data_IF_154954837638
#
_entry.id   IF_154954837638
#
_cell.length_a   1.000
_cell.length_b   1.000
_cell.length_c   1.000
_cell.angle_alpha   90.00
_cell.angle_beta   90.00
_cell.angle_gamma   90.00
#
_symmetry.space_group_name_H-M   'P 1'
#
loop_
_entity.id
_entity.type
_entity.pdbx_description
1 polymer ?
#
# COMPACT_ATOMS: atom_id res chain seq x y z
N UNK A 1 9.10 -3.23 -16.94
CA UNK A 1 8.33 -3.77 -15.72
C UNK A 1 8.52 -3.50 -14.58
N UNK A 2 8.17 -2.62 -14.04
CA UNK A 2 8.03 -1.82 -12.35
C UNK A 2 8.35 -2.85 -11.50
N UNK A 3 9.14 -2.78 -11.24
CA UNK A 3 9.54 -3.87 -9.75
C UNK A 3 8.76 -3.85 -8.81
N UNK A 4 8.36 -2.31 -8.29
CA UNK A 4 7.38 -2.01 -7.28
C UNK A 4 5.68 -2.26 -7.06
N UNK A 5 5.35 -2.13 -8.71
CA UNK A 5 4.40 -3.09 -9.11
C UNK A 5 4.20 -4.21 -8.81
N UNK A 6 5.48 -4.82 -9.29
CA UNK A 6 5.54 -6.65 -9.46
C UNK A 6 5.46 -7.15 -7.67
N UNK A 7 5.94 -6.49 -6.99
CA UNK A 7 6.05 -6.66 -5.41
C UNK A 7 4.72 -6.48 -4.70
N UNK A 8 3.95 -5.15 -5.23
CA UNK A 8 3.06 -5.40 -4.69
C UNK A 8 1.32 -6.20 -5.04
N UNK A 9 1.65 -6.66 -6.40
CA UNK A 9 0.81 -7.24 -7.31
C UNK A 9 1.16 -8.54 -6.22
N UNK A 10 2.52 -9.16 -6.00
CA UNK A 10 2.57 -10.69 -5.51
C UNK A 10 2.25 -10.22 -4.14
N UNK A 11 2.34 -9.94 -3.57
CA UNK A 11 2.14 -9.65 -1.75
C UNK A 11 0.36 -9.03 -1.75
N UNK A 12 -0.85 -8.77 -2.52
CA UNK A 12 -1.55 -8.69 -2.83
C UNK A 12 -2.43 -10.05 -3.00
N UNK A 13 -1.63 -11.17 -4.28
CA UNK A 13 -2.39 -12.50 -4.34
C UNK A 13 -2.08 -13.25 -3.21
N UNK A 14 -0.56 -13.32 -2.69
CA UNK A 14 -0.46 -14.14 -1.48
C UNK A 14 -1.19 -14.22 -0.39
N UNK A 15 -1.89 -12.88 0.01
CA UNK A 15 -2.64 -12.41 1.03
C UNK A 15 -3.86 -13.03 0.30
N UNK A 16 -4.40 -12.70 -0.41
CA UNK A 16 -5.79 -12.78 -1.16
C UNK A 16 -6.08 -14.62 -1.34
N UNK A 17 -5.11 -15.11 -1.79
CA UNK A 17 -4.73 -17.10 -1.46
C UNK A 17 -4.37 -17.60 -0.08
N UNK A 18 -3.48 -16.48 0.24
CA UNK A 18 -3.63 -17.45 2.27
C UNK A 18 -5.19 -17.17 2.29
N UNK A 19 -5.80 -16.25 2.24
CA UNK A 19 -6.96 -15.74 3.45
C UNK A 19 -8.46 -16.94 2.85
N UNK A 20 -7.99 -17.10 1.79
CA UNK A 20 -9.51 -17.89 1.00
C UNK A 20 -9.09 -19.30 1.14
N UNK A 21 -7.33 -19.93 1.41
CA UNK A 21 -7.40 -20.85 1.83
C UNK A 21 -6.74 -21.43 3.27
N UNK A 22 -6.81 -20.32 4.31
CA UNK A 22 -6.09 -20.31 5.72
C UNK A 22 -6.00 -21.84 6.91
N UNK A 23 -7.52 -21.89 6.30
CA UNK A 23 -8.09 -23.38 7.40
C UNK A 23 -6.69 -24.83 6.45
N UNK A 24 -6.90 -24.96 5.55
CA UNK A 24 -5.91 -25.91 4.54
C UNK A 24 -4.58 -25.68 5.03
N UNK A 25 -4.30 -24.44 4.87
CA UNK A 25 -2.66 -24.09 5.42
C UNK A 25 -2.33 -24.48 6.54
N UNK A 26 -2.99 -24.38 7.58
CA UNK A 26 -3.18 -24.32 9.08
C UNK A 26 -3.02 -26.58 9.30
N UNK A 27 -3.62 -26.79 8.52
CA UNK A 27 -3.46 -28.44 8.18
C UNK A 27 -2.72 -28.98 7.55
N UNK A 28 -2.08 -28.22 6.66
CA UNK A 28 -0.76 -28.89 6.06
C UNK A 28 0.43 -28.59 7.12
N UNK A 29 0.59 -27.41 8.05
CA UNK A 29 1.66 -27.64 8.71
C UNK A 29 3.27 -27.06 7.97
N UNK A 30 2.77 -26.28 7.09
CA UNK A 30 3.89 -25.66 6.30
C UNK A 30 4.47 -24.14 7.25
N UNK A 31 4.55 -24.01 8.58
CA UNK A 31 4.97 -23.19 9.09
C UNK A 31 6.28 -23.01 9.82
N UNK A 32 7.13 -22.03 9.38
CA UNK A 32 8.29 -21.61 9.53
C UNK A 32 8.64 -20.42 10.33
N UNK A 33 9.48 -20.24 11.13
CA UNK A 33 10.00 -19.09 11.79
C UNK A 33 11.03 -18.09 11.41
N UNK A 34 10.89 -17.43 10.32
CA UNK A 34 12.20 -16.61 9.81
C UNK A 34 12.00 -15.58 10.23
N UNK A 35 12.91 -14.80 10.61
CA UNK A 35 13.38 -13.57 11.32
C UNK A 35 12.51 -13.11 12.08
N UNK A 36 11.72 -14.01 13.09
CA UNK A 36 10.97 -13.33 13.65
C UNK A 36 9.46 -13.42 13.38
N UNK A 37 9.39 -13.42 12.15
CA UNK A 37 7.89 -13.53 11.51
C UNK A 37 7.17 -14.89 11.13
N UNK A 38 6.07 -15.63 11.78
CA UNK A 38 5.37 -16.70 11.55
C UNK A 38 4.79 -16.40 10.15
N UNK A 39 5.28 -17.32 9.43
CA UNK A 39 4.94 -17.45 7.77
C UNK A 39 4.63 -18.85 7.40
N UNK A 40 4.13 -19.40 6.26
CA UNK A 40 4.49 -20.56 5.48
C UNK A 40 6.38 -20.26 5.15
N UNK A 41 6.69 -21.79 5.06
CA UNK A 41 7.76 -21.91 4.41
C UNK A 41 8.07 -21.25 2.93
N UNK A 42 9.44 -20.73 2.79
CA UNK A 42 10.16 -19.57 1.34
C UNK A 42 9.33 -20.76 0.13
N UNK A 43 9.96 -21.62 0.38
CA UNK A 43 9.44 -22.57 -1.06
C UNK A 43 8.03 -22.60 -1.58
N UNK A 44 7.58 -23.15 -0.38
CA UNK A 44 6.03 -22.82 -0.50
C UNK A 44 5.48 -21.50 -1.07
N UNK A 45 5.76 -20.45 -0.52
CA UNK A 45 5.38 -18.89 -0.95
C UNK A 45 5.84 -18.99 -2.31
N UNK A 46 7.12 -19.20 -3.20
CA UNK A 46 7.25 -19.00 -4.00
C UNK A 46 7.06 -19.95 -4.92
N UNK A 47 6.46 -21.27 -4.52
CA UNK A 47 5.73 -22.22 -5.65
C UNK A 47 4.11 -21.55 -5.87
N UNK A 48 3.64 -21.09 -4.95
CA UNK A 48 2.10 -20.84 -5.11
C UNK A 48 2.26 -19.48 -5.61
N UNK A 49 2.90 -18.27 -5.62
CA UNK A 49 3.23 -17.28 -6.09
C UNK A 49 3.38 -17.78 -7.77
N UNK A 50 4.54 -18.63 -7.78
CA UNK A 50 4.83 -19.11 -9.41
C UNK A 50 3.22 -19.21 -10.52
N UNK A 51 2.31 -19.75 -9.55
CA UNK A 51 1.31 -20.24 -10.09
C UNK A 51 -0.06 -18.80 -9.99
N UNK A 52 0.38 -17.97 -8.99
CA UNK A 52 -0.73 -16.44 -9.50
C UNK A 52 -0.26 -15.83 -10.24
N UNK A 53 0.95 -15.59 -10.01
CA UNK A 53 2.12 -14.42 -11.04
C UNK A 53 2.72 -14.98 -12.03
N UNK A 54 2.28 -15.24 -13.11
CA UNK A 54 3.32 -15.69 -14.08
C UNK A 54 4.36 -14.90 -14.41
N UNK A 55 4.17 -13.73 -14.44
CA UNK A 55 5.37 -12.78 -14.83
C UNK A 55 6.64 -13.15 -13.58
N UNK A 56 6.31 -13.73 -12.33
CA UNK A 56 6.94 -14.25 -11.52
C UNK A 56 7.86 -15.39 -11.90
N UNK A 57 7.34 -16.46 -12.79
CA UNK A 57 8.24 -17.58 -13.26
C UNK A 57 9.10 -16.90 -14.48
N UNK A 58 8.98 -16.10 -14.71
CA UNK A 58 9.91 -15.21 -15.96
C UNK A 58 11.54 -14.58 -15.30
N UNK A 59 11.15 -14.34 -13.86
CA UNK A 59 12.12 -13.63 -13.16
C UNK A 59 12.72 -14.39 -12.63
N UNK A 60 12.23 -15.60 -12.05
CA UNK A 60 12.52 -16.82 -10.55
C UNK A 60 13.80 -16.86 -11.36
N UNK A 61 14.25 -17.21 -12.66
CA UNK A 61 15.27 -18.30 -12.97
C UNK A 61 16.80 -17.36 -12.44
N UNK A 62 16.78 -16.35 -13.20
CA UNK A 62 17.52 -14.98 -13.09
C UNK A 62 17.79 -14.68 -11.01
N UNK A 63 16.56 -14.69 -10.95
CA UNK A 63 16.76 -14.26 -9.58
C UNK A 63 17.29 -15.42 -8.43
N UNK A 64 17.12 -16.72 -8.90
CA UNK A 64 17.39 -18.41 -7.84
C UNK A 64 19.38 -18.36 -9.05
N UNK A 65 19.76 -18.10 -9.79
CA UNK A 65 21.10 -17.48 -10.30
C UNK A 65 21.89 -16.88 -9.32
N UNK A 66 21.20 -16.16 -9.06
CA UNK A 66 22.13 -14.55 -8.02
C UNK A 66 22.31 -15.42 -6.63
N UNK A 67 20.96 -15.77 -6.33
CA UNK A 67 20.87 -16.25 -4.87
C UNK A 67 19.83 -17.80 -4.53
N UNK A 68 20.74 -18.46 -4.24
CA UNK A 68 19.98 -20.01 -4.66
C UNK A 68 18.90 -20.46 -3.00
N UNK A 69 18.91 -19.28 -1.82
CA UNK A 69 18.12 -19.73 -0.75
C UNK A 69 16.77 -18.69 -0.99
N UNK A 70 16.31 -19.59 -0.97
CA UNK A 70 14.78 -19.18 -0.51
C UNK A 70 14.13 -18.06 0.16
N UNK A 71 14.33 -18.05 1.51
CA UNK A 71 14.25 -17.03 2.17
C UNK A 71 14.69 -15.54 2.20
N UNK A 72 15.42 -15.89 1.49
CA UNK A 72 16.57 -14.70 1.13
C UNK A 72 15.49 -13.78 -0.07
N UNK A 73 15.39 -14.63 -1.02
CA UNK A 73 14.39 -14.51 -2.39
C UNK A 73 13.38 -14.15 -1.56
N UNK A 74 12.64 -14.59 -0.65
CA UNK A 74 11.06 -13.65 -0.27
C UNK A 74 11.15 -12.91 0.33
N UNK A 75 12.50 -12.27 1.32
CA UNK A 75 12.86 -11.06 2.11
C UNK A 75 12.84 -10.35 0.87
N UNK A 76 13.49 -10.05 -0.39
CA UNK A 76 13.85 -9.38 -1.19
C UNK A 76 12.62 -9.04 -1.64
N UNK A 77 11.53 -9.96 -1.96
CA UNK A 77 10.27 -9.62 -3.13
C UNK A 77 9.64 -9.26 -1.65
N UNK A 78 9.49 -8.66 -0.71
CA UNK A 78 8.92 -7.75 0.63
C UNK A 78 7.94 -8.95 1.34
N UNK A 79 8.30 -9.87 1.03
CA UNK A 79 6.78 -10.75 1.43
C UNK A 79 7.12 -11.83 2.73
N UNK A 80 8.36 -11.15 3.76
CA UNK A 80 8.91 -11.36 4.73
C UNK A 80 7.63 -10.72 5.93
N UNK A 81 6.44 -11.42 5.90
CA UNK A 81 5.57 -10.86 7.12
C UNK A 81 4.57 -12.12 7.49
N UNK A 82 3.95 -11.73 8.76
CA UNK A 82 2.90 -12.30 9.44
C UNK A 82 1.71 -12.37 8.61
N UNK A 83 0.98 -13.29 7.90
CA UNK A 83 -0.08 -12.91 6.89
C UNK A 83 -1.31 -12.74 7.71
N UNK A 84 -1.58 -13.51 8.86
CA UNK A 84 -2.61 -13.21 9.77
C UNK A 84 -2.77 -11.76 10.53
N UNK A 85 -1.07 -11.07 10.75
CA UNK A 85 -1.20 -9.84 11.13
C UNK A 85 -1.68 -8.99 10.17
N UNK A 86 -1.10 -9.01 9.03
CA UNK A 86 -1.38 -8.41 7.54
C UNK A 86 -2.42 -8.19 7.18
N UNK A 87 -3.50 -9.50 7.14
CA UNK A 87 -5.18 -9.25 7.12
C UNK A 87 -5.65 -8.67 8.17
N UNK A 88 -5.38 -8.66 9.68
CA UNK A 88 -5.86 -7.55 10.16
C UNK A 88 -5.55 -6.37 10.22
N UNK A 89 -4.68 -6.27 9.79
CA UNK A 89 -3.95 -4.35 9.15
C UNK A 89 -4.65 -3.95 7.84
N UNK A 90 -5.06 -4.77 7.07
CA UNK A 90 -5.63 -4.55 5.93
C UNK A 90 -7.30 -4.18 6.31
N UNK A 91 -7.67 -4.86 7.30
CA UNK A 91 -9.21 -4.71 7.65
C UNK A 91 -8.88 -3.59 8.62
N UNK A 92 -8.19 -3.46 9.52
CA UNK A 92 -8.55 -2.28 10.27
C UNK A 92 -8.43 -1.14 9.33
N UNK A 93 -7.03 -0.85 8.49
CA UNK A 93 -7.42 0.24 7.48
C UNK A 93 -8.57 0.61 6.61
N UNK A 94 -9.24 -0.68 5.81
CA UNK A 94 -10.39 -0.58 5.13
C UNK A 94 -11.70 -0.18 5.98
N UNK A 95 -11.86 -0.63 7.43
CA UNK A 95 -12.44 0.27 8.58
C UNK A 95 -12.48 1.30 8.63
N UNK A 96 -11.26 1.90 8.83
CA UNK A 96 -10.97 3.49 8.97
C UNK A 96 -10.94 4.52 8.01
N UNK A 97 -11.01 3.45 6.42
CA UNK A 97 -11.64 4.47 5.53
C UNK A 97 -12.58 4.49 5.08
N UNK A 98 -13.66 3.60 5.18
CA UNK A 98 -14.91 3.18 5.38
C UNK A 98 -15.51 4.30 6.42
N UNK A 99 -15.11 4.71 7.67
CA UNK A 99 -15.39 5.55 8.37
C UNK A 99 -14.97 7.14 8.33
N UNK A 100 -13.92 7.70 7.55
CA UNK A 100 -13.63 8.42 6.81
C UNK A 100 -14.47 9.07 6.15
N UNK A 101 -15.19 7.99 4.90
CA UNK A 101 -16.18 8.15 3.85
C UNK A 101 -17.52 8.44 4.44
N UNK A 102 -17.72 8.56 5.71
CA UNK A 102 -19.35 8.70 6.38
C UNK A 102 -18.88 9.90 7.08
N UNK A 103 -18.30 10.63 6.90
CA UNK A 103 -18.13 12.23 7.84
C UNK A 103 -19.60 12.92 7.10
N UNK A 104 -19.87 13.09 8.13
CA UNK A 104 -21.44 14.30 7.18
C UNK A 104 -20.22 15.17 6.49
N UNK A 105 -20.78 15.98 5.76
CA UNK A 105 -20.29 17.07 4.71
C UNK A 105 -20.71 18.52 6.13
N UNK A 106 -20.02 18.68 6.97
CA UNK A 106 -19.71 19.52 7.58
C UNK A 106 -20.49 20.95 7.23
N UNK A 107 -21.62 21.48 7.20
CA UNK A 107 -22.17 22.82 6.37
C UNK A 107 -21.22 23.52 7.94
N UNK A 108 -19.91 23.76 7.56
CA UNK A 108 -19.14 25.26 8.37
C UNK A 108 -19.85 26.35 7.75
N UNK A 109 -20.82 27.03 8.16
CA UNK A 109 -21.13 28.46 7.96
C UNK A 109 -19.81 29.01 8.38
N UNK A 110 -18.93 29.45 7.86
CA UNK A 110 -18.10 30.35 8.14
C UNK A 110 -18.86 32.22 8.25
N UNK A 111 -18.89 32.38 9.41
CA UNK A 111 -19.74 33.93 9.20
C UNK A 111 -18.38 34.94 8.27
N UNK A 112 -19.26 34.90 6.59
CA UNK A 112 -18.82 36.06 6.07
C UNK A 112 -19.01 37.28 6.54
N UNK A 113 -18.13 37.93 6.96
CA UNK A 113 -18.64 39.12 7.37
C UNK A 113 -18.53 40.13 5.84
N UNK A 114 -19.94 40.89 5.69
CA UNK A 114 -19.50 41.60 4.24
C UNK A 114 -18.67 42.83 4.45
N UNK A 115 -17.16 42.22 3.62
CA UNK A 115 -16.26 43.24 3.14
C UNK A 115 -17.21 43.92 2.30
N UNK A 116 -17.91 45.35 3.33
CA UNK A 116 -18.02 46.85 2.77
C UNK A 116 -16.89 47.00 1.22
N UNK A 117 -16.91 46.88 0.36
CA UNK A 117 -15.91 47.15 -0.98
C UNK A 117 -15.52 49.01 -0.17
N UNK A 118 -14.18 49.29 0.28
CA UNK A 118 -13.91 50.00 0.44
C UNK A 118 -13.25 51.32 -0.92
N UNK A 119 -14.24 52.30 -1.33
CA UNK A 119 -13.59 52.93 -2.76
C UNK A 119 -12.17 53.64 -2.01
N UNK A 120 -11.10 53.16 -3.24
CA UNK A 120 -9.92 54.08 -2.91
C UNK A 120 -10.33 55.57 -3.72
N UNK A 121 -10.58 56.03 -3.18
CA UNK A 121 -11.06 57.33 -3.53
C UNK A 121 -9.87 58.52 -3.63
N UNK A 122 -8.68 57.95 -3.85
CA UNK A 122 -7.11 58.86 -3.87
C UNK A 122 -6.48 58.35 -5.03
N UNK A 123 -6.76 58.58 -6.41
CA UNK A 123 -6.11 58.92 -7.75
C UNK A 123 -6.24 60.28 -7.87
N UNK A 124 -5.44 61.16 -6.94
CA UNK A 124 -5.03 61.76 -7.28
C UNK A 124 -3.87 62.12 -8.07
N UNK A 125 -3.27 62.18 -9.44
CA UNK A 125 -2.62 62.22 -10.68
C UNK A 125 -1.78 63.29 -10.33
N UNK A 126 -1.16 63.69 -9.41
CA UNK A 126 0.34 64.56 -9.15
C UNK A 126 1.12 64.74 -11.10
N UNK A 127 0.20 65.84 -11.44
CA UNK A 127 1.17 66.42 -12.27
C UNK A 127 1.81 67.31 -12.08
N UNK A 128 3.37 66.66 -11.94
CA UNK A 128 4.01 67.61 -11.90
C UNK A 128 4.43 68.52 -13.04
N UNK A 129 4.46 69.64 -13.09
CA UNK A 129 4.49 70.77 -13.72
C UNK A 129 6.33 71.46 -13.33
N UNK A 130 6.99 71.10 -14.37
CA UNK A 130 8.00 71.50 -14.63
C UNK A 130 8.82 72.84 -15.26
N UNK A 131 9.48 73.80 -14.99
CA UNK A 131 9.64 75.04 -15.74
C UNK A 131 10.34 74.62 -17.06
#
# INVERSE_FOLDING_TARGET
>A
MNIEHLRQSLKEKWLGYYQENRLWLNRLGVWVNCEGQRRPSSSFILSALSILEPELTTLLPLVVDLNSNPDRIVIALGLNFNPDEEIKHFAKVKAALEDVKLLPAGSRSYPIAPRTPQRDEDCEGSGRTQT
#
